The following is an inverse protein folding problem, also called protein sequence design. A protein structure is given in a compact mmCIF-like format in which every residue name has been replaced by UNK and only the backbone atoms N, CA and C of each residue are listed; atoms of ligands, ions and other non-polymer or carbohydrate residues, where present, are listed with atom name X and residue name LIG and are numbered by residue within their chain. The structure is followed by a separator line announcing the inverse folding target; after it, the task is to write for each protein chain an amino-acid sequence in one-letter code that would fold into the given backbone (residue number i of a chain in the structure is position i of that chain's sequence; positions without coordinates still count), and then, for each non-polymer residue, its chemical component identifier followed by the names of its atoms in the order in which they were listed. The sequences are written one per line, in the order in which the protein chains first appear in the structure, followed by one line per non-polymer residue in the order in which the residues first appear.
data_IF_549853648995
#
_entry.id   IF_549853648995
#
_cell.length_a   1.000
_cell.length_b   1.000
_cell.length_c   1.000
_cell.angle_alpha   90.00
_cell.angle_beta   90.00
_cell.angle_gamma   90.00
#
_symmetry.space_group_name_H-M   'P 1'
#
loop_
_entity.id
_entity.type
_entity.pdbx_description
1 polymer ?
#
# COMPACT_ATOMS: atom_id res chain seq x y z
N UNK A 1 -20.26 24.99 8.35
CA UNK A 1 -19.69 25.27 7.11
C UNK A 1 -18.17 25.83 7.57
N UNK A 2 -17.44 24.52 7.53
CA UNK A 2 -16.12 24.83 8.43
C UNK A 2 -15.35 26.34 7.25
N UNK A 3 -14.17 26.95 7.32
CA UNK A 3 -13.49 27.56 7.45
C UNK A 3 -13.16 27.03 6.04
N UNK A 4 -12.62 26.05 5.70
CA UNK A 4 -12.03 25.01 5.17
C UNK A 4 -12.99 25.01 4.07
N UNK A 5 -14.30 24.23 3.79
CA UNK A 5 -14.68 24.35 3.30
C UNK A 5 -15.50 25.48 2.35
N UNK A 6 -15.50 26.62 2.69
CA UNK A 6 -15.70 28.09 2.44
C UNK A 6 -14.53 28.25 1.85
N UNK A 7 -13.39 27.76 1.66
CA UNK A 7 -12.21 28.47 1.23
C UNK A 7 -12.07 27.60 0.06
N UNK A 8 -12.70 25.97 -0.53
CA UNK A 8 -12.33 25.45 -1.50
C UNK A 8 -13.13 25.88 -2.66
N UNK A 9 -12.57 25.65 -4.04
CA UNK A 9 -13.17 26.07 -5.04
C UNK A 9 -14.35 25.79 -4.84
N UNK A 10 -15.57 25.84 -6.07
CA UNK A 10 -16.70 25.49 -6.04
C UNK A 10 -16.57 24.56 -7.27
N UNK A 11 -16.64 23.16 -6.65
CA UNK A 11 -16.84 21.78 -7.81
C UNK A 11 -18.12 21.58 -8.49
N UNK A 12 -17.94 21.58 -9.81
CA UNK A 12 -19.67 21.57 -10.32
C UNK A 12 -20.43 20.37 -9.81
N UNK A 13 -19.63 18.80 -10.03
CA UNK A 13 -20.03 17.23 -9.16
C UNK A 13 -19.74 17.05 -7.94
N UNK A 14 -18.24 17.35 -7.15
CA UNK A 14 -18.37 17.09 -6.12
C UNK A 14 -18.89 18.17 -4.96
N UNK A 15 -19.77 17.31 -4.20
CA UNK A 15 -19.83 17.98 -2.86
C UNK A 15 -19.35 17.62 -1.57
N UNK A 16 -18.59 18.22 -0.44
CA UNK A 16 -17.96 17.71 0.19
C UNK A 16 -18.85 16.74 1.08
N UNK A 17 -18.32 15.51 1.82
CA UNK A 17 -19.13 14.63 2.66
C UNK A 17 -19.29 15.36 4.06
N UNK A 18 -20.55 15.49 4.85
CA UNK A 18 -20.38 15.51 5.59
C UNK A 18 -19.47 15.03 7.03
N UNK A 19 -18.78 13.72 6.75
CA UNK A 19 -18.23 13.40 7.86
C UNK A 19 -16.71 14.33 7.96
N UNK A 20 -16.48 14.82 6.23
CA UNK A 20 -15.11 15.24 6.23
C UNK A 20 -15.09 17.04 6.59
N UNK A 21 -16.58 17.34 6.24
CA UNK A 21 -17.09 18.87 6.92
C UNK A 21 -17.01 18.99 8.33
N UNK A 22 -17.47 17.88 9.43
CA UNK A 22 -17.02 17.61 10.64
C UNK A 22 -15.86 17.71 11.05
N UNK A 23 -15.07 16.67 10.25
CA UNK A 23 -13.99 16.80 10.89
C UNK A 23 -12.93 18.11 10.49
N UNK A 24 -12.92 18.59 9.90
CA UNK A 24 -12.64 20.24 9.67
C UNK A 24 -12.89 21.14 10.61
N UNK A 25 -14.43 21.05 10.93
CA UNK A 25 -15.47 21.53 12.04
C UNK A 25 -14.28 21.45 13.35
N UNK A 26 -14.12 20.07 13.43
CA UNK A 26 -13.77 19.73 15.14
C UNK A 26 -11.75 20.34 14.64
N UNK A 27 -11.01 20.31 13.99
CA UNK A 27 -9.88 20.82 13.67
C UNK A 27 -9.36 21.74 13.86
N UNK A 28 -10.84 22.87 13.89
CA UNK A 28 -10.85 24.28 13.88
C UNK A 28 -11.40 24.49 15.22
N UNK A 29 -12.23 24.01 15.61
CA UNK A 29 -12.81 24.18 16.98
C UNK A 29 -11.20 23.73 18.06
N UNK A 30 -10.36 22.60 17.72
CA UNK A 30 -9.13 22.35 18.58
C UNK A 30 -8.11 23.85 18.09
N UNK A 31 -8.76 24.42 17.01
CA UNK A 31 -7.51 25.64 17.12
C UNK A 31 -6.17 25.43 15.86
N UNK A 32 -6.61 24.42 15.01
CA UNK A 32 -5.44 23.47 14.39
C UNK A 32 -5.55 23.93 13.09
N UNK A 33 -6.20 25.00 12.73
CA UNK A 33 -6.10 25.98 11.30
C UNK A 33 -5.84 27.18 12.00
N UNK A 34 -4.75 27.72 10.31
CA UNK A 34 -4.27 29.35 10.21
C UNK A 34 -4.31 29.92 9.11
N UNK A 35 -4.24 30.68 8.91
CA UNK A 35 -3.91 31.88 7.59
C UNK A 35 -2.54 32.20 7.67
N UNK A 36 -1.93 31.74 6.39
CA UNK A 36 -0.60 32.24 6.20
C UNK A 36 -0.17 33.05 4.86
N UNK A 37 0.58 33.81 4.67
CA UNK A 37 0.81 34.09 2.88
C UNK A 37 0.97 33.15 2.06
N UNK A 38 0.90 31.66 2.31
CA UNK A 38 0.70 30.56 1.85
C UNK A 38 -0.73 30.61 1.43
N UNK A 39 -1.66 30.93 1.94
CA UNK A 39 -3.40 30.64 2.56
C UNK A 39 -3.75 29.46 3.53
N UNK A 40 -5.30 29.73 3.25
CA UNK A 40 -5.44 28.67 4.85
C UNK A 40 -5.11 27.17 4.38
N UNK A 41 -4.73 26.72 5.65
CA UNK A 41 -4.78 25.34 5.92
C UNK A 41 -5.02 24.55 7.07
N UNK A 42 -5.01 23.65 7.40
CA UNK A 42 -5.61 22.75 8.38
C UNK A 42 -5.19 21.52 8.56
N UNK A 43 -4.44 20.91 9.78
CA UNK A 43 -3.94 19.92 9.97
C UNK A 43 -5.03 19.04 11.38
N UNK A 44 -4.65 17.79 10.85
CA UNK A 44 -5.19 17.08 12.35
C UNK A 44 -4.98 17.23 13.32
N UNK A 45 -3.50 17.87 13.48
CA UNK A 45 -2.53 18.18 14.74
C UNK A 45 -1.64 19.20 14.56
N UNK A 46 -1.47 19.88 15.31
CA UNK A 46 -0.53 21.02 15.28
C UNK A 46 0.69 20.54 16.14
N UNK A 47 2.31 20.33 16.00
CA UNK A 47 2.97 20.51 16.45
C UNK A 47 4.21 21.57 15.56
N UNK A 48 5.73 21.66 16.58
CA UNK A 48 6.35 22.78 16.15
C UNK A 48 7.55 22.21 14.95
N UNK A 49 7.45 20.51 15.24
CA UNK A 49 8.43 19.71 14.38
C UNK A 49 7.90 18.71 13.53
N UNK A 50 6.63 18.45 13.20
CA UNK A 50 6.17 17.13 12.47
C UNK A 50 5.00 17.56 11.74
N UNK A 51 4.77 18.03 10.36
CA UNK A 51 3.74 17.72 9.37
C UNK A 51 3.38 16.46 9.15
N UNK A 52 1.86 16.47 9.93
CA UNK A 52 0.93 15.41 9.41
C UNK A 52 0.55 15.89 8.10
N UNK A 53 -0.63 15.19 7.79
CA UNK A 53 -1.51 15.71 6.20
C UNK A 53 -1.80 17.03 6.62
N UNK A 54 -1.76 17.93 5.59
CA UNK A 54 -2.60 19.22 5.29
C UNK A 54 -3.08 19.61 4.61
N UNK A 55 -4.60 19.66 5.29
CA UNK A 55 -5.55 19.68 4.32
C UNK A 55 -5.42 21.36 4.26
N UNK A 56 -5.50 21.72 2.55
CA UNK A 56 -5.52 22.81 1.91
C UNK A 56 -6.45 23.61 0.95
N UNK A 57 -7.14 24.66 0.40
CA UNK A 57 -7.67 25.05 -0.59
C UNK A 57 -7.23 25.26 -1.32
N UNK A 58 -5.86 25.30 -1.29
CA UNK A 58 -4.67 25.68 -2.92
C UNK A 58 -4.08 24.53 -3.50
N UNK A 59 -4.40 23.50 -3.10
CA UNK A 59 -3.73 22.36 -3.66
C UNK A 59 -4.50 22.17 -5.54
N UNK A 60 -3.32 21.74 -6.11
CA UNK A 60 -3.43 21.69 -7.18
C UNK A 60 -3.56 20.83 -8.30
N UNK A 61 -3.60 20.49 -9.29
CA UNK A 61 -3.70 19.30 -10.12
C UNK A 61 -2.09 19.49 -11.59
N UNK A 62 -1.88 20.70 -11.22
CA UNK A 62 -0.46 21.16 -11.86
C UNK A 62 -0.15 19.63 -12.06
N UNK A 63 0.71 19.43 -13.14
CA UNK A 63 1.66 18.40 -13.38
C UNK A 63 0.80 17.42 -13.99
N UNK A 64 -0.14 16.57 -13.45
CA UNK A 64 -0.91 15.80 -13.79
C UNK A 64 -1.76 15.91 -14.80
N UNK A 65 -2.93 16.73 -14.51
CA UNK A 65 -4.17 17.11 -15.81
C UNK A 65 -3.96 18.53 -16.26
N UNK A 66 -4.00 18.85 -17.00
CA UNK A 66 -4.88 19.74 -17.90
C UNK A 66 -5.74 20.47 -16.96
N UNK A 67 -6.12 21.97 -16.20
CA UNK A 67 -7.28 22.03 -15.45
C UNK A 67 -8.89 21.94 -16.29
N UNK A 68 -8.44 22.13 -17.59
CA UNK A 68 -9.80 21.64 -18.26
C UNK A 68 -10.12 20.46 -18.84
N UNK A 69 -9.09 19.67 -18.77
CA UNK A 69 -9.30 18.24 -18.92
C UNK A 69 -10.60 17.51 -18.32
N UNK A 70 -11.12 16.47 -18.95
CA UNK A 70 -12.37 15.27 -18.27
C UNK A 70 -11.72 15.22 -16.98
N UNK A 71 -10.67 14.73 -17.14
CA UNK A 71 -9.62 14.16 -15.84
C UNK A 71 -9.96 14.54 -14.93
N UNK A 72 -9.14 16.40 -14.95
CA UNK A 72 -9.44 16.91 -13.87
C UNK A 72 -10.59 17.12 -13.29
N UNK A 73 -11.76 17.71 -14.14
CA UNK A 73 -13.44 17.75 -13.59
C UNK A 73 -13.84 17.08 -12.62
N UNK A 74 -13.06 15.16 -12.22
CA UNK A 74 -13.40 14.42 -11.24
C UNK A 74 -12.37 14.33 -9.97
N UNK A 75 -11.98 15.34 -10.24
CA UNK A 75 -10.62 15.69 -8.76
C UNK A 75 -11.30 16.98 -8.30
N UNK A 76 -11.18 16.75 -6.99
CA UNK A 76 -11.46 18.10 -6.21
C UNK A 76 -9.79 17.68 -5.33
N UNK A 77 -8.33 18.26 -5.82
CA UNK A 77 -7.93 18.45 -4.36
C UNK A 77 -8.53 19.46 -3.34
N UNK A 78 -7.80 18.51 -1.94
CA UNK A 78 -7.72 19.28 -0.63
C UNK A 78 -7.31 19.62 0.35
N UNK A 79 -6.00 18.69 -0.23
CA UNK A 79 -4.46 18.24 0.75
C UNK A 79 -3.19 18.18 0.24
N UNK A 80 -2.32 18.40 1.05
CA UNK A 80 -0.89 18.08 0.59
C UNK A 80 -0.34 17.05 1.61
N UNK A 81 -0.32 15.99 1.19
CA UNK A 81 0.08 14.25 1.95
C UNK A 81 1.39 14.16 2.76
N UNK A 82 2.72 14.99 2.05
CA UNK A 82 4.09 14.72 2.88
C UNK A 82 4.74 15.43 2.32
N UNK A 83 4.49 17.03 2.34
CA UNK A 83 5.91 18.06 2.18
C UNK A 83 6.76 17.87 0.67
N UNK A 84 6.18 17.12 -0.22
CA UNK A 84 7.04 17.08 -1.52
C UNK A 84 6.19 17.72 -2.55
N UNK A 85 4.84 18.01 -2.19
CA UNK A 85 3.79 18.45 -3.33
C UNK A 85 3.04 16.99 -3.73
N UNK A 86 3.29 16.28 -2.92
CA UNK A 86 2.47 14.84 -3.47
C UNK A 86 0.62 15.45 -2.21
N UNK A 87 -0.05 15.77 -3.58
CA UNK A 87 -1.58 15.76 -3.36
C UNK A 87 -2.47 14.88 -3.40
N UNK A 88 -3.82 15.20 -2.05
CA UNK A 88 -4.37 14.07 -1.43
C UNK A 88 -6.05 14.87 -2.14
N UNK A 89 -6.78 14.31 -3.17
CA UNK A 89 -7.93 14.45 -3.76
C UNK A 89 -9.40 13.94 -3.18
N UNK A 90 -10.59 14.30 -3.82
CA UNK A 90 -11.42 13.53 -3.68
C UNK A 90 -11.73 13.20 -5.27
N UNK A 91 -11.93 12.19 -5.23
CA UNK A 91 -12.00 11.57 -7.07
C UNK A 91 -13.62 10.95 -7.04
N UNK A 92 -14.45 11.43 -7.98
CA UNK A 92 -15.55 10.75 -9.10
C UNK A 92 -14.49 9.42 -9.89
N UNK A 93 -14.98 7.96 -8.83
CA UNK A 93 -15.21 6.87 -9.90
C UNK A 93 -15.55 6.51 -10.84
N UNK A 94 -15.76 5.81 -12.17
CA UNK A 94 -16.56 6.05 -13.12
C UNK A 94 -17.80 5.46 -12.86
N UNK A 95 -18.21 5.37 -11.60
CA UNK A 95 -19.60 4.71 -11.14
C UNK A 95 -19.92 6.00 -10.65
N UNK A 96 -19.32 7.21 -10.28
CA UNK A 96 -19.51 8.27 -10.26
C UNK A 96 -20.12 8.21 -7.99
N UNK A 97 -18.70 7.11 -8.11
CA UNK A 97 -19.01 6.68 -6.51
C UNK A 97 -17.51 7.76 -5.88
N UNK A 98 -17.65 8.67 -4.63
CA UNK A 98 -16.48 9.50 -4.44
C UNK A 98 -15.68 8.75 -3.38
N UNK A 99 -14.05 8.80 -3.81
CA UNK A 99 -13.32 7.83 -3.19
C UNK A 99 -12.33 9.41 -2.97
N UNK A 100 -11.17 8.73 -2.06
CA UNK A 100 -10.23 9.43 -1.49
C UNK A 100 -8.77 9.14 -2.22
N UNK A 101 -7.80 10.00 -3.16
CA UNK A 101 -6.56 9.28 -3.74
C UNK A 101 -5.82 10.61 -3.72
N UNK A 102 -4.57 10.14 -3.65
CA UNK A 102 -3.24 10.55 -3.65
C UNK A 102 -2.50 10.50 -5.14
N UNK A 103 -1.84 11.65 -5.35
CA UNK A 103 -1.08 12.10 -6.54
C UNK A 103 0.07 12.02 -6.06
N UNK A 104 1.44 11.52 -6.06
CA UNK A 104 2.69 11.57 -5.65
C UNK A 104 3.41 13.15 -6.96
N UNK A 105 4.18 13.49 -5.67
CA UNK A 105 5.19 14.13 -7.07
C UNK A 105 6.13 13.78 -7.39
N UNK A 106 6.13 12.88 -7.54
CA UNK A 106 7.06 11.66 -8.19
C UNK A 106 6.43 11.08 -9.41
N UNK A 107 5.17 11.16 -9.51
CA UNK A 107 4.53 10.45 -10.50
C UNK A 107 3.70 9.41 -10.75
N UNK A 108 3.98 8.90 -9.33
CA UNK A 108 2.90 7.78 -8.69
C UNK A 108 1.23 8.45 -8.31
N UNK A 109 0.19 7.37 -8.58
CA UNK A 109 -0.81 7.71 -8.26
C UNK A 109 -1.52 6.20 -7.47
N UNK A 110 -2.03 6.67 -6.53
CA UNK A 110 -3.04 5.46 -5.92
C UNK A 110 -4.40 5.93 -5.07
N UNK A 111 -5.51 4.71 -4.77
CA UNK A 111 -6.52 4.76 -4.14
C UNK A 111 -5.66 4.99 -2.59
N UNK A 112 -6.03 6.33 -1.80
CA UNK A 112 -5.74 6.10 -0.12
C UNK A 112 -7.21 5.60 0.33
N UNK A 113 -8.34 6.12 -0.16
CA UNK A 113 -9.70 5.36 0.89
C UNK A 113 -10.73 5.01 -0.32
N UNK A 114 -11.85 4.07 -0.22
CA UNK A 114 -12.53 3.78 -0.61
C UNK A 114 -14.00 5.00 -0.52
N UNK A 115 -13.99 5.58 0.44
CA UNK A 115 -14.50 6.47 1.28
C UNK A 115 -14.17 7.65 2.32
N UNK A 116 -14.82 8.68 2.43
CA UNK A 116 -14.38 9.68 2.99
C UNK A 116 -13.74 8.82 4.82
N UNK A 117 -14.50 8.26 5.59
CA UNK A 117 -14.67 8.17 6.83
C UNK A 117 -13.47 6.78 6.40
N UNK A 118 -13.20 6.28 5.77
CA UNK A 118 -11.94 5.49 5.70
C UNK A 118 -10.78 6.07 5.59
N UNK A 119 -10.36 7.08 4.74
CA UNK A 119 -9.48 8.09 4.46
C UNK A 119 -9.35 9.07 6.05
N UNK A 120 -10.26 9.67 6.78
CA UNK A 120 -10.16 10.02 8.12
C UNK A 120 -9.65 8.85 8.74
N UNK A 121 -10.04 7.53 9.21
CA UNK A 121 -9.82 6.60 9.71
C UNK A 121 -8.20 6.64 9.61
N UNK A 122 -7.58 6.59 8.19
CA UNK A 122 -6.71 6.42 7.86
C UNK A 122 -5.26 7.47 8.78
N UNK A 123 -6.13 8.96 8.54
CA UNK A 123 -5.70 10.09 8.66
C UNK A 123 -5.34 9.93 10.87
N UNK A 124 -6.28 9.17 10.74
CA UNK A 124 -6.17 9.06 12.90
C UNK A 124 -5.34 8.17 13.12
N UNK A 125 -4.38 7.13 12.05
CA UNK A 125 -3.19 6.89 12.38
C UNK A 125 -2.35 7.27 12.80
N UNK A 126 -2.12 8.93 12.30
CA UNK A 126 -0.85 9.52 12.80
C UNK A 126 0.40 9.23 11.87
N UNK A 127 0.61 9.08 10.76
CA UNK A 127 1.24 9.24 9.70
C UNK A 127 1.77 10.48 9.44
N UNK A 128 3.26 10.55 9.48
CA UNK A 128 3.84 12.12 9.26
C UNK A 128 3.38 12.17 8.06
N UNK A 129 3.39 11.45 6.74
CA UNK A 129 3.32 11.16 5.38
C UNK A 129 2.48 10.30 4.74
N UNK A 130 1.79 10.54 3.66
CA UNK A 130 0.95 9.58 3.57
C UNK A 130 1.60 9.11 1.94
N UNK A 131 2.42 8.39 1.98
CA UNK A 131 3.09 8.09 0.44
C UNK A 131 3.21 6.43 0.88
N UNK A 132 2.79 6.10 -0.93
CA UNK A 132 3.54 4.24 -0.54
C UNK A 132 4.10 3.80 0.22
N UNK A 133 5.37 4.36 0.63
CA UNK A 133 6.43 3.83 1.35
C UNK A 133 6.20 3.77 2.38
N UNK A 134 6.06 4.41 2.76
CA UNK A 134 5.22 4.59 4.60
C UNK A 134 4.09 3.60 4.76
N UNK A 135 3.23 4.05 3.91
CA UNK A 135 1.98 3.07 3.43
C UNK A 135 2.27 0.98 3.69
N UNK A 136 1.35 0.67 4.15
CA UNK A 136 1.73 -1.02 4.45
C UNK A 136 2.98 -0.93 5.62
N UNK A 137 2.76 0.26 6.42
CA UNK A 137 4.18 0.16 7.91
C UNK A 137 3.51 0.52 8.67
N UNK A 138 3.60 -0.13 10.09
CA UNK A 138 3.40 1.46 11.41
C UNK A 138 4.19 2.08 10.93
N UNK A 139 3.77 3.95 11.67
CA UNK A 139 4.05 5.01 11.45
C UNK A 139 5.00 4.71 11.66
N UNK A 140 6.24 5.78 11.34
CA UNK A 140 7.60 5.92 12.08
C UNK A 140 7.97 6.63 13.45
N UNK A 141 7.07 7.65 13.50
CA UNK A 141 7.05 8.41 14.29
C UNK A 141 5.93 8.35 15.44
N UNK A 142 6.47 7.68 16.67
CA UNK A 142 5.76 7.56 17.92
C UNK A 142 5.50 8.54 18.24
N UNK A 143 6.07 9.64 18.20
CA UNK A 143 5.32 10.98 19.04
C UNK A 143 4.39 11.40 17.66
N UNK A 144 4.14 11.10 16.60
CA UNK A 144 2.90 11.55 15.69
C UNK A 144 1.76 10.77 15.96
N UNK A 145 1.83 9.60 16.13
CA UNK A 145 0.71 8.57 16.66
C UNK A 145 0.16 9.10 17.90
N UNK A 146 1.00 9.60 19.14
CA UNK A 146 0.54 10.20 20.45
C UNK A 146 0.31 11.78 19.70
N UNK A 147 0.53 12.23 18.87
CA UNK A 147 -0.35 13.88 18.95
C UNK A 147 -1.94 13.26 18.15
N UNK A 148 -1.76 12.36 17.32
CA UNK A 148 -3.38 12.22 16.65
C UNK A 148 -4.15 11.35 17.75
N UNK A 149 -3.82 11.24 18.93
CA UNK A 149 -4.76 10.64 19.97
C UNK A 149 -6.02 10.86 20.00
N UNK A 150 -6.12 12.74 20.11
CA UNK A 150 -7.45 13.50 20.52
C UNK A 150 -8.42 12.93 18.94
N UNK A 151 -7.56 12.97 18.17
CA UNK A 151 -8.74 13.10 16.98
C UNK A 151 -8.88 11.67 16.11
N UNK A 152 -8.17 10.73 16.89
CA UNK A 152 -8.31 8.96 16.91
C UNK A 152 -9.51 9.01 18.19
N UNK A 153 -9.72 9.33 18.91
CA UNK A 153 -10.57 9.41 20.03
C UNK A 153 -12.11 10.30 19.61
N UNK A 154 -11.62 11.20 18.85
CA UNK A 154 -13.21 12.00 18.47
C UNK A 154 -13.43 11.24 17.31
N UNK A 155 -12.80 10.81 16.28
CA UNK A 155 -13.43 9.65 15.09
C UNK A 155 -14.57 8.27 15.80
N UNK A 156 -13.03 7.59 16.46
CA UNK A 156 -14.18 6.67 17.21
C UNK A 156 -15.35 7.02 18.10
N UNK A 157 -15.35 7.97 18.86
CA UNK A 157 -16.47 8.32 19.39
C UNK A 157 -17.80 9.51 18.65
N UNK A 158 -17.39 9.19 17.44
CA UNK A 158 -18.46 10.27 16.69
C UNK A 158 -18.78 9.10 15.33
N UNK A 159 -17.62 8.40 15.35
CA UNK A 159 -18.60 7.63 13.91
C UNK A 159 -18.18 5.96 14.29
N UNK A 160 -17.67 5.86 15.30
CA UNK A 160 -17.93 4.08 16.16
C UNK A 160 -16.88 3.36 15.19
N UNK A 161 -15.50 3.95 14.68
CA UNK A 161 -14.80 3.19 13.70
C UNK A 161 -13.77 2.67 15.18
N UNK A 162 -13.45 1.66 14.48
CA UNK A 162 -11.57 1.23 15.11
C UNK A 162 -10.60 1.62 14.35
N UNK A 163 -9.73 2.17 14.57
CA UNK A 163 -8.75 2.88 13.88
C UNK A 163 -7.68 2.11 14.16
N UNK A 164 -6.85 1.51 12.92
CA UNK A 164 -5.55 0.32 13.48
C UNK A 164 -4.43 0.81 13.46
N UNK A 165 -3.50 0.22 13.75
CA UNK A 165 -2.07 0.18 14.14
C UNK A 165 -1.52 0.98 12.88
N UNK A 166 -2.25 0.63 11.97
CA UNK A 166 -1.53 0.84 10.23
C UNK A 166 -2.56 0.74 9.24
N UNK A 167 -2.27 0.84 8.12
CA UNK A 167 -2.92 0.71 6.85
C UNK A 167 -2.16 -0.32 5.97
N UNK A 168 -3.06 -0.52 5.07
CA UNK A 168 -2.70 -1.19 3.84
C UNK A 168 -1.55 -0.48 2.96
N UNK A 169 -0.94 -1.36 2.09
CA UNK A 169 -0.13 -1.21 0.71
C UNK A 169 -1.38 -0.18 -0.10
N UNK A 170 -0.87 0.49 -0.34
CA UNK A 170 -1.44 1.24 -1.70
C UNK A 170 -0.82 1.28 -3.05
N UNK A 171 -1.50 1.89 -3.87
CA UNK A 171 -0.65 1.36 -5.38
C UNK A 171 -1.48 0.67 -5.91
N UNK A 172 -1.78 0.09 -7.35
CA UNK A 172 -1.88 -0.57 -8.29
C UNK A 172 -3.55 -1.01 -7.91
N UNK A 173 -4.24 0.39 -7.52
CA UNK A 173 -5.84 0.12 -7.98
C UNK A 173 -6.65 0.63 -8.82
N UNK A 174 -8.24 0.82 -8.84
CA UNK A 174 -8.72 1.21 -9.66
C UNK A 174 -8.34 2.66 -10.15
N UNK A 175 -7.72 3.37 -9.25
CA UNK A 175 -7.26 4.80 -9.52
C UNK A 175 -5.85 4.91 -10.45
N UNK A 176 -5.22 3.66 -9.71
CA UNK A 176 -3.58 3.67 -10.91
C UNK A 176 -4.53 3.78 -11.98
N UNK A 177 -5.03 2.96 -12.14
CA UNK A 177 -5.21 2.31 -13.80
C UNK A 177 -6.02 3.57 -14.52
N UNK A 178 -6.72 4.03 -13.61
CA UNK A 178 -8.09 5.32 -14.35
C UNK A 178 -6.45 6.39 -14.75
N UNK A 179 -5.59 6.52 -14.11
CA UNK A 179 -4.45 7.65 -13.98
C UNK A 179 -3.76 6.91 -15.22
N UNK A 180 -3.27 5.99 -15.36
CA UNK A 180 -2.55 5.35 -16.32
C UNK A 180 -3.25 5.59 -17.62
N UNK A 181 -4.35 5.13 -17.84
CA UNK A 181 -5.09 5.35 -18.94
C UNK A 181 -5.46 6.79 -19.44
N UNK A 182 -5.84 7.88 -18.76
CA UNK A 182 -5.54 9.49 -19.11
C UNK A 182 -4.39 9.34 -19.17
N UNK A 183 -3.79 9.00 -19.01
CA UNK A 183 -2.31 9.32 -19.24
C UNK A 183 -1.82 8.92 -20.63
N UNK A 184 -2.33 7.44 -21.14
CA UNK A 184 -2.28 7.24 -22.46
C UNK A 184 -1.13 6.14 -22.26
N UNK A 185 -0.65 5.86 -21.18
CA UNK A 185 -0.16 4.71 -20.42
C UNK A 185 -0.66 2.99 -20.46
N UNK A 186 0.62 2.16 -21.42
CA UNK A 186 0.15 1.05 -21.16
C UNK A 186 -0.13 0.01 -19.76
N UNK A 187 -1.00 -0.50 -19.78
CA UNK A 187 -1.26 -1.38 -18.63
C UNK A 187 -0.99 -2.88 -19.07
N UNK A 188 0.35 -3.01 -18.43
CA UNK A 188 0.82 -4.04 -18.69
C UNK A 188 0.80 -5.49 -17.65
N UNK A 189 -0.56 -6.64 -17.60
CA UNK A 189 -0.57 -7.02 -16.53
C UNK A 189 0.08 -8.17 -16.88
N UNK A 190 0.80 -8.32 -15.15
CA UNK A 190 1.86 -9.37 -15.00
C UNK A 190 1.64 -10.55 -14.96
N UNK A 191 2.20 -11.47 -15.78
CA UNK A 191 1.84 -12.76 -16.20
C UNK A 191 3.27 -13.61 -16.76
N UNK A 192 3.01 -15.10 -15.67
CA UNK A 192 3.70 -16.59 -16.01
C UNK A 192 4.05 -16.49 -17.87
N UNK A 193 5.30 -15.95 -17.93
CA UNK A 193 6.15 -16.92 -19.61
C UNK A 193 5.14 -18.21 -19.76
N UNK A 194 4.49 -17.98 -20.66
CA UNK A 194 3.49 -19.30 -21.02
C UNK A 194 4.59 -19.87 -21.45
N UNK A 195 5.83 -19.81 -22.07
CA UNK A 195 6.73 -20.55 -22.85
C UNK A 195 8.35 -20.71 -22.07
N UNK A 196 7.98 -20.44 -20.75
CA UNK A 196 8.94 -20.84 -19.61
C UNK A 196 9.26 -22.07 -19.50
N UNK A 197 10.71 -22.77 -19.64
CA UNK A 197 10.60 -23.94 -19.43
C UNK A 197 10.57 -24.43 -17.70
N UNK A 198 10.02 -25.76 -17.80
CA UNK A 198 9.19 -25.66 -16.75
C UNK A 198 10.45 -25.85 -14.90
N UNK A 199 11.57 -25.39 -15.28
CA UNK A 199 12.15 -24.58 -13.90
C UNK A 199 12.75 -26.23 -13.38
N UNK A 200 13.63 -25.41 -12.09
CA UNK A 200 13.80 -26.20 -10.89
C UNK A 200 12.78 -26.88 -9.82
N UNK A 201 12.19 -28.26 -10.26
CA UNK A 201 11.33 -28.15 -9.24
C UNK A 201 11.14 -27.79 -7.43
N UNK A 202 10.88 -27.36 -6.90
CA UNK A 202 10.91 -27.17 -5.75
C UNK A 202 9.56 -27.97 -4.92
N UNK A 203 9.46 -28.35 -3.33
CA UNK A 203 8.73 -29.07 -2.48
C UNK A 203 8.98 -28.08 -0.79
N UNK A 204 7.49 -28.28 -0.19
CA UNK A 204 7.41 -27.95 0.84
C UNK A 204 6.34 -27.01 0.94
N UNK A 205 6.52 -25.55 1.90
CA UNK A 205 5.59 -24.87 1.76
C UNK A 205 5.60 -23.86 0.51
N UNK A 206 6.99 -23.51 0.29
CA UNK A 206 7.51 -23.12 -0.48
C UNK A 206 6.75 -22.80 -2.33
N UNK A 207 6.56 -23.99 -2.73
CA UNK A 207 5.91 -24.25 -3.46
C UNK A 207 4.40 -24.53 -3.40
N UNK A 208 3.46 -24.53 -3.07
CA UNK A 208 2.34 -23.78 -2.36
C UNK A 208 2.16 -22.37 -2.61
N UNK A 209 3.44 -21.49 -2.23
CA UNK A 209 2.93 -19.82 -2.11
C UNK A 209 3.66 -19.79 -3.50
N UNK A 210 4.66 -19.99 -3.94
CA UNK A 210 5.23 -20.27 -5.73
C UNK A 210 3.89 -20.17 -6.31
N UNK A 211 2.86 -21.51 -6.52
CA UNK A 211 1.43 -21.68 -7.04
C UNK A 211 0.54 -20.37 -6.63
N UNK A 212 0.74 -19.47 -5.84
CA UNK A 212 -0.37 -18.52 -5.80
C UNK A 212 0.57 -16.79 -6.82
N UNK A 213 1.50 -17.28 -7.00
CA UNK A 213 2.23 -16.15 -7.50
C UNK A 213 1.30 -16.05 -9.48
N UNK A 214 0.61 -14.59 -9.80
CA UNK A 214 0.19 -14.32 -10.58
C UNK A 214 -1.32 -14.86 -11.21
N UNK A 215 -2.39 -14.88 -9.89
CA UNK A 215 -3.35 -14.97 -9.12
C UNK A 215 -3.75 -13.62 -8.99
N UNK A 216 -4.82 -13.01 -9.06
CA UNK A 216 -5.86 -11.80 -8.65
C UNK A 216 -5.37 -12.04 -6.96
N UNK A 217 -5.11 -10.91 -6.59
CA UNK A 217 -5.02 -10.29 -5.12
C UNK A 217 -6.67 -11.04 -3.95
N UNK A 218 -7.58 -11.71 -4.57
CA UNK A 218 -9.23 -11.67 -4.20
C UNK A 218 -9.10 -13.35 -4.64
N UNK A 219 -8.13 -14.02 -5.12
CA UNK A 219 -8.90 -15.19 -5.49
C UNK A 219 -8.41 -16.22 -3.90
N UNK A 220 -9.65 -16.78 -3.79
CA UNK A 220 -9.86 -17.68 -3.02
C UNK A 220 -8.88 -18.67 -2.45
N UNK A 221 -8.04 -19.46 -3.66
CA UNK A 221 -6.78 -20.11 -3.48
C UNK A 221 -5.84 -19.43 -2.29
N UNK A 222 -5.78 -17.88 -2.77
CA UNK A 222 -4.64 -17.11 -1.60
C UNK A 222 -5.19 -17.51 0.10
N UNK A 223 -6.58 -16.95 -0.09
CA UNK A 223 -7.07 -16.92 1.50
C UNK A 223 -7.06 -18.40 1.98
N UNK A 224 -6.76 -19.53 1.27
CA UNK A 224 -7.23 -21.01 1.70
C UNK A 224 -5.77 -21.74 1.95
N UNK A 225 -4.68 -20.93 1.23
CA UNK A 225 -3.61 -21.17 1.32
C UNK A 225 -2.40 -20.20 2.74
N UNK A 226 -3.21 -18.98 2.91
CA UNK A 226 -2.21 -18.13 3.83
C UNK A 226 -3.04 -19.07 5.09
N UNK A 227 -4.38 -19.17 5.61
CA UNK A 227 -4.77 -19.78 6.61
C UNK A 227 -4.19 -20.76 7.30
N UNK A 228 -3.41 -21.71 6.05
CA UNK A 228 -2.66 -22.77 6.69
C UNK A 228 -1.13 -21.94 7.42
N UNK A 229 -1.08 -20.57 7.16
CA UNK A 229 -0.26 -19.87 7.76
C UNK A 229 -0.33 -19.26 9.22
N UNK A 230 -1.61 -19.48 9.62
CA UNK A 230 -2.23 -18.91 10.65
C UNK A 230 -2.94 -17.18 10.09
N UNK A 231 -2.74 -17.29 9.04
CA UNK A 231 -3.81 -15.78 8.02
C UNK A 231 -4.40 -15.80 7.74
N UNK A 232 -5.47 -15.32 8.51
CA UNK A 232 -7.09 -15.01 8.41
C UNK A 232 -7.41 -13.86 7.42
N UNK A 233 -7.69 -13.47 5.97
CA UNK A 233 -7.73 -12.67 5.43
C UNK A 233 -9.32 -11.80 5.65
N UNK A 234 -9.89 -12.32 6.12
CA UNK A 234 -11.21 -12.19 6.27
C UNK A 234 -12.35 -11.61 4.78
N UNK A 235 -11.98 -12.45 4.18
CA UNK A 235 -12.87 -12.07 2.88
C UNK A 235 -12.25 -10.87 2.40
N UNK A 236 -11.34 -10.17 2.52
CA UNK A 236 -10.49 -9.14 1.84
C UNK A 236 -9.06 -9.26 0.96
N UNK A 237 -8.92 -8.73 -0.43
CA UNK A 237 -7.57 -9.01 -0.72
C UNK A 237 -6.25 -9.33 0.38
N UNK A 238 -5.73 -9.75 -0.19
CA UNK A 238 -4.56 -10.44 0.34
C UNK A 238 -3.49 -8.61 0.98
N UNK A 239 -3.36 -7.87 -0.05
CA UNK A 239 -2.93 -6.74 0.13
C UNK A 239 -3.50 -5.93 1.60
N UNK A 240 -4.87 -6.46 1.90
CA UNK A 240 -5.27 -5.56 3.20
C UNK A 240 -4.89 -6.32 4.46
N UNK A 241 -3.87 -7.18 4.16
CA UNK A 241 -3.44 -8.04 5.64
C UNK A 241 -2.14 -7.90 6.25
N UNK A 242 -1.49 -6.69 5.87
CA UNK A 242 -0.10 -6.51 6.20
C UNK A 242 0.32 -6.63 7.15
N UNK A 243 -0.32 -6.37 8.70
CA UNK A 243 -0.29 -6.64 9.93
C UNK A 243 -0.26 -8.54 10.19
N UNK A 244 -1.17 -8.80 9.58
CA UNK A 244 -1.49 -10.22 9.73
C UNK A 244 -0.37 -11.07 9.20
N UNK A 245 0.16 -10.61 7.98
CA UNK A 245 1.18 -11.01 7.06
C UNK A 245 2.57 -11.27 7.60
N UNK A 246 2.91 -9.80 8.73
CA UNK A 246 3.83 -9.51 9.33
C UNK A 246 4.16 -10.63 10.17
N UNK A 247 2.56 -11.12 11.26
CA UNK A 247 2.52 -11.46 12.18
C UNK A 247 3.10 -12.77 11.70
N UNK A 248 2.70 -13.63 11.19
CA UNK A 248 3.04 -14.78 10.38
C UNK A 248 4.45 -14.77 9.84
N UNK A 249 5.13 -13.66 9.55
CA UNK A 249 6.61 -13.80 9.20
C UNK A 249 6.50 -13.76 7.27
N UNK A 250 5.14 -12.97 7.03
CA UNK A 250 5.36 -13.02 5.57
C UNK A 250 5.40 -11.16 5.36
N UNK A 251 5.30 -11.25 3.72
CA UNK A 251 4.75 -9.93 2.62
C UNK A 251 4.67 -10.43 1.62
N UNK A 252 3.82 -9.44 1.16
CA UNK A 252 3.51 -9.43 -0.42
C UNK A 252 3.62 -8.23 -1.04
N UNK A 253 3.52 -8.63 -2.57
CA UNK A 253 3.69 -7.33 -3.29
C UNK A 253 2.54 -7.62 -4.32
N UNK A 254 1.72 -6.77 -4.81
CA UNK A 254 0.67 -6.95 -6.01
C UNK A 254 1.29 -6.02 -6.88
N UNK A 255 0.80 -6.23 -8.34
CA UNK A 255 1.10 -5.40 -9.33
C UNK A 255 -0.64 -5.63 -10.61
N UNK A 256 -1.09 -4.87 -11.03
CA UNK A 256 -2.36 -4.61 -11.57
C UNK A 256 -3.42 -5.46 -11.30
N UNK A 257 -3.46 -5.60 -9.88
CA UNK A 257 -4.32 -6.49 -8.70
C UNK A 257 -3.79 -7.88 -8.62
N UNK A 258 -2.76 -8.24 -9.12
CA UNK A 258 -2.37 -9.99 -9.20
C UNK A 258 -0.97 -10.11 -8.32
N UNK A 259 -0.91 -10.99 -7.54
CA UNK A 259 0.36 -11.44 -6.94
C UNK A 259 1.57 -11.14 -7.13
N UNK A 260 2.06 -10.30 -7.59
CA UNK A 260 3.77 -10.86 -8.09
C UNK A 260 4.61 -11.12 -7.13
N UNK A 261 4.28 -10.43 -5.63
CA UNK A 261 6.01 -11.22 -4.69
C UNK A 261 6.00 -11.32 -3.42
N UNK A 262 6.04 -12.47 -2.93
CA UNK A 262 6.12 -12.93 -1.69
C UNK A 262 7.16 -13.08 -0.82
N UNK A 263 7.64 -12.24 0.29
CA UNK A 263 8.63 -12.73 1.40
C UNK A 263 8.49 -13.47 2.87
N UNK A 264 9.54 -13.92 2.61
CA UNK A 264 9.24 -15.08 4.19
C UNK A 264 10.51 -14.86 4.54
N UNK A 265 10.06 -14.27 5.84
CA UNK A 265 11.20 -14.52 6.66
C UNK A 265 11.32 -15.45 7.68
N UNK A 266 12.18 -16.24 7.44
CA UNK A 266 12.55 -17.66 7.81
C UNK A 266 12.49 -17.93 9.21
N UNK A 267 12.77 -17.31 10.09
CA UNK A 267 12.98 -17.17 11.35
C UNK A 267 11.52 -17.01 11.96
N UNK A 268 10.98 -15.89 11.48
CA UNK A 268 9.74 -15.45 12.19
C UNK A 268 8.34 -16.58 11.45
N UNK A 269 8.23 -16.93 10.63
CA UNK A 269 7.56 -18.34 9.63
C UNK A 269 7.18 -19.10 10.23
N UNK A 270 5.96 -19.70 10.65
CA UNK A 270 5.51 -21.06 11.31
C UNK A 270 4.93 -21.62 10.34
N UNK A 271 5.44 -21.98 9.21
CA UNK A 271 5.14 -23.12 8.10
C UNK A 271 3.98 -23.98 8.13
N UNK A 272 2.90 -24.09 7.42
CA UNK A 272 2.21 -26.07 7.77
C UNK A 272 3.63 -26.79 7.48
N UNK A 273 3.91 -27.08 6.64
CA UNK A 273 5.23 -27.50 6.56
C UNK A 273 6.31 -27.30 6.43
N UNK A 274 8.17 -27.87 6.42
CA UNK A 274 9.58 -27.13 5.81
C UNK A 274 9.17 -26.37 4.85
N UNK A 275 10.09 -25.11 4.83
CA UNK A 275 9.59 -23.87 3.92
C UNK A 275 10.08 -24.55 2.69
N UNK A 276 11.62 -25.91 2.94
CA UNK A 276 12.23 -26.20 1.55
C UNK A 276 11.88 -27.75 2.21
N UNK A 277 11.52 -28.41 0.87
CA UNK A 277 11.93 -29.96 0.89
C UNK A 277 12.93 -30.59 -0.09
N UNK A 278 14.38 -30.93 0.50
CA UNK A 278 14.69 -31.26 1.84
C UNK A 278 15.13 -29.87 2.45
N UNK A 279 15.46 -29.91 3.73
CA UNK A 279 15.53 -28.56 4.52
C UNK A 279 16.88 -28.45 3.62
N UNK A 280 17.01 -26.93 3.65
CA UNK A 280 18.53 -26.06 3.48
C UNK A 280 18.88 -25.34 4.09
N UNK A 281 19.64 -25.56 5.36
CA UNK A 281 19.79 -24.97 6.55
C UNK A 281 20.87 -24.08 5.72
N UNK A 282 21.61 -23.83 4.97
CA UNK A 282 22.84 -23.74 4.51
C UNK A 282 22.82 -23.43 2.99
N UNK A 283 23.50 -22.44 2.43
CA UNK A 283 23.18 -22.53 0.90
C UNK A 283 23.93 -23.57 0.18
N UNK A 284 25.08 -24.43 0.69
CA UNK A 284 25.42 -25.59 0.24
C UNK A 284 24.63 -27.10 0.07
N UNK A 285 23.75 -26.63 0.85
CA UNK A 285 22.48 -27.71 0.92
C UNK A 285 21.57 -27.41 0.00
N UNK A 286 20.98 -25.88 -0.12
CA UNK A 286 19.81 -25.72 -1.54
C UNK A 286 20.52 -25.99 -2.58
N UNK A 287 22.01 -25.58 -2.51
CA UNK A 287 22.46 -26.10 -4.33
C UNK A 287 23.00 -27.97 -3.87
N UNK A 288 22.80 -28.00 -3.26
CA UNK A 288 22.91 -30.00 -3.07
C UNK A 288 21.76 -30.64 -3.85
N UNK A 289 20.61 -29.54 -3.60
CA UNK A 289 19.17 -30.27 -3.36
C UNK A 289 18.31 -29.41 -4.54
N UNK A 290 18.70 -28.71 -4.99
CA UNK A 290 18.03 -27.41 -5.87
C UNK A 290 18.72 -27.64 -7.16
N UNK A 291 19.99 -27.85 -7.38
CA UNK A 291 21.00 -27.62 -8.44
C UNK A 291 21.48 -26.24 -8.62
N UNK A 292 22.25 -26.30 -9.96
CA UNK A 292 22.99 -24.68 -10.51
C UNK A 292 21.49 -24.01 -10.21
N UNK A 293 22.35 -23.00 -9.69
CA UNK A 293 21.02 -21.32 -9.53
C UNK A 293 21.22 -20.47 -11.09
N UNK A 294 20.22 -20.04 -11.32
CA UNK A 294 20.97 -18.81 -12.87
C UNK A 294 21.34 -17.55 -12.02
N UNK A 295 21.61 -17.32 -10.54
CA UNK A 295 22.44 -16.49 -10.04
C UNK A 295 22.52 -16.98 -8.55
N UNK A 296 24.09 -16.57 -8.32
CA UNK A 296 24.89 -16.54 -6.96
C UNK A 296 26.00 -15.68 -6.59
N UNK A 297 25.15 -15.22 -5.48
CA UNK A 297 26.19 -14.23 -5.17
C UNK A 297 26.51 -14.45 -3.40
N UNK A 298 27.26 -13.32 -2.70
CA UNK A 298 27.68 -14.15 -1.41
C UNK A 298 26.41 -14.41 -0.60
N UNK A 299 26.66 -15.15 0.16
CA UNK A 299 25.25 -16.01 1.10
C UNK A 299 23.68 -16.20 -0.23
N UNK A 300 23.45 -15.78 -0.80
CA UNK A 300 22.44 -15.59 -2.00
C UNK A 300 22.61 -16.34 -3.29
N UNK A 301 21.19 -16.91 -3.96
CA UNK A 301 21.00 -17.30 -5.05
C UNK A 301 20.04 -17.74 -5.36
N UNK A 302 19.67 -17.67 -6.75
CA UNK A 302 18.10 -17.39 -7.10
C UNK A 302 17.99 -18.51 -8.53
N UNK A 303 17.07 -19.42 -8.08
CA UNK A 303 16.32 -20.03 -9.27
C UNK A 303 14.87 -19.81 -10.15
N UNK A 304 14.82 -20.36 -11.23
CA UNK A 304 13.78 -20.55 -11.93
C UNK A 304 12.97 -21.53 -11.47
N UNK A 305 11.51 -21.79 -11.26
CA UNK A 305 10.90 -22.91 -10.92
C UNK A 305 9.60 -22.73 -11.45
N UNK A 306 8.81 -23.35 -12.25
CA UNK A 306 7.57 -22.87 -13.19
C UNK A 306 7.36 -21.87 -14.00
N UNK A 307 8.29 -21.05 -14.59
CA UNK A 307 8.59 -19.61 -14.98
C UNK A 307 8.62 -18.43 -14.16
N UNK A 308 8.61 -19.08 -12.40
CA UNK A 308 8.87 -18.26 -11.72
C UNK A 308 10.20 -18.02 -11.11
N UNK A 309 10.61 -17.31 -10.27
CA UNK A 309 11.41 -17.32 -9.10
C UNK A 309 11.85 -17.60 -7.73
N UNK A 310 12.75 -18.11 -7.67
CA UNK A 310 12.99 -18.47 -5.93
C UNK A 310 13.95 -17.78 -5.92
N UNK A 311 14.49 -16.84 -4.88
CA UNK A 311 15.66 -16.75 -4.53
C UNK A 311 15.97 -16.89 -2.86
N UNK A 312 16.73 -17.19 -2.51
CA UNK A 312 17.14 -17.83 -0.98
C UNK A 312 18.24 -16.87 -0.77
N UNK A 313 18.52 -16.33 0.48
CA UNK A 313 19.10 -15.73 1.52
C UNK A 313 19.71 -16.24 2.64
N UNK A 314 20.96 -15.80 2.68
CA UNK A 314 21.83 -16.86 4.00
C UNK A 314 22.51 -15.77 4.85
N UNK A 315 22.46 -16.44 6.09
CA UNK A 315 23.49 -15.20 6.81
C UNK A 315 24.31 -16.69 7.79
N UNK A 316 24.75 -15.19 8.63
CA UNK A 316 25.42 -16.37 10.21
C UNK A 316 24.85 -17.73 10.52
N UNK A 317 23.31 -17.51 11.11
CA UNK A 317 22.26 -18.03 11.80
C UNK A 317 21.53 -19.27 10.54
N UNK A 318 21.44 -19.13 9.16
CA UNK A 318 21.40 -19.97 8.05
C UNK A 318 20.39 -19.22 7.40
N UNK A 319 19.20 -20.29 6.77
CA UNK A 319 18.32 -19.27 5.72
C UNK A 319 17.90 -18.55 6.54
N UNK A 320 17.43 -16.77 6.12
CA UNK A 320 17.15 -15.30 6.58
C UNK A 320 15.47 -15.29 5.80
N UNK A 321 16.05 -15.16 4.83
CA UNK A 321 14.73 -14.55 3.51
C UNK A 321 14.77 -15.73 2.60
N UNK A 322 13.20 -16.00 2.16
CA UNK A 322 13.15 -16.94 1.06
C UNK A 322 11.80 -15.53 0.23
N UNK A 323 12.20 -15.22 -1.09
CA UNK A 323 11.97 -13.85 -2.06
C UNK A 323 11.53 -14.91 -2.88
N UNK A 324 10.25 -15.00 -3.05
CA UNK A 324 9.33 -15.71 -4.57
C UNK A 324 8.42 -14.79 -5.15
N UNK A 325 9.09 -14.35 -7.02
CA UNK A 325 8.91 -13.71 -7.41
C UNK A 325 8.47 -14.67 -8.84
N UNK A 326 7.34 -13.61 -9.51
CA UNK A 326 6.47 -13.90 -10.58
C UNK A 326 7.65 -13.58 -11.76
N UNK A 327 8.18 -12.91 -11.98
CA UNK A 327 9.15 -12.56 -12.44
C UNK A 327 10.63 -12.23 -12.06
N UNK A 328 11.78 -12.51 -12.26
CA UNK A 328 13.29 -11.95 -11.74
C UNK A 328 13.52 -10.70 -12.41
N UNK A 329 13.35 -9.51 -12.17
CA UNK A 329 14.18 -8.57 -12.32
C UNK A 329 15.20 -8.55 -13.33
N UNK A 330 16.23 -9.57 -12.89
CA UNK A 330 17.84 -9.69 -13.67
C UNK A 330 18.14 -9.29 -12.27
N UNK A 331 19.54 -8.73 -13.27
CA UNK A 331 20.59 -8.53 -12.47
C UNK A 331 20.93 -6.99 -12.56
N UNK A 332 20.35 -5.83 -12.21
CA UNK A 332 20.58 -4.65 -12.42
C UNK A 332 22.53 -4.65 -11.61
#
# INVERSE_FOLDING_TARGET
MSTMQDSLPKHPHITIPDELEQAWLWMENAGNGDTTDHGYYLTPVTSEFQVSIVFTPNATLEGWFEPDSPAAARLLPIAELDGSGSIGALWLDDEDQLKVVGLSSEGSAFLLADNVLDFLTLVAIGYDELNEISLALPPESTESVELAEPFRTWLADTFSVDVPEEWHSVGDDDFTAWVNAQLGQETVVPSVDADAEPGTPVAGSVAQLLDLLGRPVDDPAIAETLAQFGVDLAGKPVTRAGGKLRKAGLEVEAEQKVLTTIWITAAAATPPAPLLEPAAPTLEDALASLGEPEWRGDGAANWITGGKALHLTYDDSGLKLVTLMLDWPGKD
#
